data_IF_639065740493
#
_entry.id   IF_639065740493
#
_cell.length_a   1.000
_cell.length_b   1.000
_cell.length_c   1.000
_cell.angle_alpha   90.00
_cell.angle_beta   90.00
_cell.angle_gamma   90.00
#
_symmetry.space_group_name_H-M   'P 1'
#
loop_
_entity.id
_entity.type
_entity.pdbx_description
1 polymer ?
#
# COMPACT_ATOMS: atom_id res chain seq x y z
N UNK A 1 24.95 10.67 -16.94
CA UNK A 1 24.74 9.98 -16.92
C UNK A 1 24.21 9.49 -16.45
N UNK A 2 24.23 9.80 -15.96
CA UNK A 2 23.72 9.18 -15.66
C UNK A 2 23.62 8.44 -15.87
N UNK A 3 23.76 8.51 -15.48
CA UNK A 3 23.67 7.94 -14.92
C UNK A 3 24.07 7.03 -14.72
N UNK A 4 24.18 7.25 -14.62
CA UNK A 4 24.14 6.51 -13.94
C UNK A 4 24.69 6.86 -13.02
N UNK A 5 25.09 7.56 -13.04
CA UNK A 5 25.76 7.41 -11.88
C UNK A 5 24.92 7.03 -11.14
N UNK A 6 25.65 6.55 -10.94
CA UNK A 6 24.74 6.74 -9.71
C UNK A 6 24.44 5.25 -9.56
N UNK A 7 24.84 4.39 -10.39
CA UNK A 7 23.96 2.92 -9.31
C UNK A 7 24.45 2.84 -8.39
N UNK A 8 25.98 2.94 -7.94
CA UNK A 8 26.59 2.84 -6.61
C UNK A 8 25.51 3.12 -5.57
N UNK A 9 25.71 4.59 -5.54
CA UNK A 9 24.66 5.44 -4.92
C UNK A 9 23.70 4.77 -4.45
N UNK A 10 22.70 4.47 -5.36
CA UNK A 10 21.72 3.81 -4.67
C UNK A 10 21.59 2.75 -4.41
N UNK A 11 22.41 1.57 -4.10
CA UNK A 11 22.29 0.76 -3.29
C UNK A 11 22.26 0.92 -2.08
N UNK A 12 22.84 2.07 -1.34
CA UNK A 12 23.41 1.89 -0.35
C UNK A 12 21.80 2.98 0.38
N UNK A 13 21.43 4.04 -0.13
CA UNK A 13 20.15 4.74 0.30
C UNK A 13 19.14 3.24 -0.66
N UNK A 14 18.84 2.44 -1.06
CA UNK A 14 17.85 2.09 -1.29
C UNK A 14 16.97 1.36 -0.31
N UNK A 15 17.85 0.87 1.04
CA UNK A 15 17.44 0.09 1.96
C UNK A 15 16.52 1.50 3.05
N UNK A 16 16.68 2.65 2.90
CA UNK A 16 15.94 3.61 3.87
C UNK A 16 14.80 4.30 2.55
N UNK A 17 14.83 4.29 1.38
CA UNK A 17 13.61 4.57 0.39
C UNK A 17 12.39 3.42 0.87
N UNK A 18 11.48 4.77 0.99
CA UNK A 18 10.25 4.57 0.71
C UNK A 18 9.74 4.85 -0.58
N UNK A 19 9.21 4.05 -1.32
CA UNK A 19 8.56 4.24 -2.20
C UNK A 19 6.97 4.17 -2.37
N UNK A 20 5.95 5.46 -3.06
CA UNK A 20 4.74 5.10 -3.24
C UNK A 20 4.23 4.74 -4.33
N UNK A 21 3.08 3.76 -4.62
CA UNK A 21 2.98 2.99 -5.91
C UNK A 21 0.97 3.39 -5.71
N UNK A 22 0.41 3.47 -6.96
CA UNK A 22 -0.74 3.76 -7.00
C UNK A 22 -0.73 2.58 -8.03
N UNK A 23 -2.43 1.88 -7.38
CA UNK A 23 -3.07 0.28 -8.03
C UNK A 23 -4.21 0.87 -7.70
N UNK A 24 -5.17 -0.22 -8.78
CA UNK A 24 -6.50 -0.65 -9.12
C UNK A 24 -6.46 -2.33 -8.23
N UNK A 25 -7.65 -1.83 -7.61
CA UNK A 25 -7.93 -3.40 -6.93
C UNK A 25 -9.18 -3.88 -7.64
N UNK A 26 -9.04 -4.92 -8.77
CA UNK A 26 -9.91 -5.68 -9.66
C UNK A 26 -10.33 -6.80 -9.00
N UNK A 27 -9.76 -7.61 -8.11
CA UNK A 27 -9.63 -8.98 -7.85
C UNK A 27 -9.16 -9.43 -6.77
N UNK A 28 -9.17 -10.42 -6.08
CA UNK A 28 -8.98 -10.40 -4.38
C UNK A 28 -7.69 -11.20 -4.57
N UNK A 29 -7.48 -11.60 -6.09
CA UNK A 29 -6.06 -12.15 -6.64
C UNK A 29 -5.20 -11.85 -6.49
N UNK A 30 -5.54 -10.37 -6.22
CA UNK A 30 -4.05 -9.43 -5.93
C UNK A 30 -3.95 -9.29 -4.84
N UNK A 31 -4.26 -9.65 -3.77
CA UNK A 31 -4.14 -9.30 -2.80
C UNK A 31 -2.24 -9.95 -2.27
N UNK A 32 -1.71 -10.57 -2.38
CA UNK A 32 -0.74 -11.20 -2.58
C UNK A 32 0.69 -10.25 -2.83
N UNK A 33 0.11 -9.68 -4.10
CA UNK A 33 0.70 -8.96 -4.84
C UNK A 33 1.05 -7.54 -3.87
N UNK A 34 0.18 -7.05 -3.04
CA UNK A 34 0.15 -6.01 -2.88
C UNK A 34 0.69 -5.85 -1.08
N UNK A 35 0.41 -7.18 -0.74
CA UNK A 35 1.19 -7.81 0.63
C UNK A 35 2.77 -7.38 0.00
N UNK A 36 2.99 -8.11 -0.84
CA UNK A 36 4.69 -8.04 -0.97
C UNK A 36 5.15 -6.55 -1.76
N UNK A 37 4.51 -6.30 -1.84
CA UNK A 37 4.82 -4.12 -2.02
C UNK A 37 5.15 -3.74 -0.75
N UNK A 38 3.74 -3.40 -0.15
CA UNK A 38 3.88 -3.32 1.43
C UNK A 38 5.35 -4.08 2.01
N UNK A 39 5.47 -5.06 1.90
CA UNK A 39 6.31 -5.67 3.00
C UNK A 39 7.72 -5.09 2.35
N UNK A 40 7.44 -4.68 1.40
CA UNK A 40 9.25 -4.16 0.68
C UNK A 40 8.89 -2.67 0.30
N UNK A 41 8.75 -2.27 1.32
CA UNK A 41 8.81 -0.90 1.60
C UNK A 41 7.88 0.42 1.06
N UNK A 42 6.82 0.01 0.41
CA UNK A 42 5.96 0.96 -0.57
C UNK A 42 4.71 1.28 0.08
N UNK A 43 4.33 2.48 0.02
CA UNK A 43 3.08 2.83 0.14
C UNK A 43 2.07 2.71 -1.06
N UNK A 44 1.24 1.69 -0.34
CA UNK A 44 0.28 1.42 -1.41
C UNK A 44 -1.31 2.11 -1.52
N UNK A 45 -1.32 3.49 -2.47
CA UNK A 45 -2.85 3.69 -2.68
C UNK A 45 -3.33 3.05 -3.34
N UNK A 46 -4.98 2.36 -2.73
CA UNK A 46 -5.39 1.54 -3.43
C UNK A 46 -7.05 2.16 -4.02
N UNK A 47 -7.11 2.20 -5.07
CA UNK A 47 -8.35 2.45 -5.62
C UNK A 47 -9.45 0.96 -5.60
N UNK A 48 -10.45 1.35 -4.71
CA UNK A 48 -11.19 -0.17 -4.86
C UNK A 48 -12.28 -0.39 -5.50
N UNK A 49 -12.60 0.88 -5.95
CA UNK A 49 -14.10 1.29 -6.80
C UNK A 49 -13.88 0.14 -8.22
N UNK A 50 -13.70 -0.64 -8.70
CA UNK A 50 -13.32 -1.58 -9.62
C UNK A 50 -13.63 -2.55 -9.04
N UNK A 51 -13.27 -3.06 -7.68
CA UNK A 51 -14.00 -4.37 -7.20
C UNK A 51 -15.15 -4.05 -6.43
N UNK A 52 -15.36 -2.98 -5.83
CA UNK A 52 -16.88 -2.58 -5.62
C UNK A 52 -17.75 -2.60 -6.40
N UNK A 53 -17.29 -2.12 -7.67
CA UNK A 53 -18.98 -2.31 -8.58
C UNK A 53 -19.09 -3.63 -9.08
N UNK A 54 -17.68 -5.06 -8.79
CA UNK A 54 -17.87 -6.05 -9.13
C UNK A 54 -18.62 -7.07 -8.49
N UNK A 55 -18.02 -6.81 -6.98
CA UNK A 55 -18.35 -7.66 -6.52
C UNK A 55 -18.37 -7.07 -4.81
N UNK A 56 -19.45 -6.40 -4.09
CA UNK A 56 -18.79 -5.84 -2.99
C UNK A 56 -18.64 -6.56 -1.97
N UNK A 57 -19.19 -8.11 -1.52
CA UNK A 57 -18.68 -8.76 -0.81
C UNK A 57 -16.93 -9.58 -0.95
N UNK A 58 -16.70 -9.73 -1.76
CA UNK A 58 -15.40 -9.65 -2.11
C UNK A 58 -14.04 -8.90 -1.74
N UNK A 59 -14.58 -7.49 -2.20
CA UNK A 59 -14.28 -6.18 -2.02
C UNK A 59 -13.64 -6.16 -0.58
N UNK A 60 -15.16 -6.95 0.87
CA UNK A 60 -15.21 -6.50 2.07
C UNK A 60 -14.08 -7.91 2.58
N UNK A 61 -13.78 -8.60 2.02
CA UNK A 61 -12.81 -9.77 2.02
C UNK A 61 -11.72 -9.61 2.10
N UNK A 62 -11.32 -9.02 0.99
CA UNK A 62 -10.16 -8.03 0.57
C UNK A 62 -9.46 -7.24 2.01
N UNK A 63 -10.49 -6.38 1.81
CA UNK A 63 -9.84 -4.85 2.66
C UNK A 63 -9.79 -5.62 4.06
N UNK A 64 -10.76 -6.39 4.71
CA UNK A 64 -10.14 -7.25 6.15
C UNK A 64 -8.82 -8.33 5.97
N UNK A 65 -8.21 -8.52 5.11
CA UNK A 65 -7.58 -9.13 4.97
C UNK A 65 -5.80 -8.59 4.87
N UNK A 66 -6.16 -7.01 4.11
CA UNK A 66 -5.24 -6.36 3.87
C UNK A 66 -4.99 -5.34 5.35
N UNK A 67 -6.12 -5.48 6.18
CA UNK A 67 -6.12 -4.93 7.08
C UNK A 67 -5.42 -5.54 8.45
N UNK A 68 -5.52 -6.89 8.54
CA UNK A 68 -4.94 -7.98 9.30
C UNK A 68 -3.56 -8.14 8.93
N UNK A 69 -3.64 -8.28 7.78
CA UNK A 69 -1.87 -8.13 6.99
C UNK A 69 -1.06 -6.68 7.31
N UNK A 70 -1.65 -5.37 7.59
CA UNK A 70 -1.34 -4.44 8.08
C UNK A 70 -1.08 -4.62 9.44
N UNK A 71 -1.54 -4.77 10.17
CA UNK A 71 -1.50 -4.90 11.82
C UNK A 71 -0.31 -6.03 11.76
N UNK A 72 -0.66 -6.89 11.49
CA UNK A 72 0.63 -7.84 11.50
C UNK A 72 1.76 -7.56 11.04
N UNK A 73 2.35 -6.64 10.26
CA UNK A 73 3.49 -6.18 9.99
C UNK A 73 3.76 -4.80 10.65
N UNK A 74 3.23 -4.50 11.55
CA UNK A 74 3.32 -3.26 11.89
C UNK A 74 3.51 -1.92 10.83
N UNK A 75 2.47 -2.09 10.32
CA UNK A 75 2.04 -1.33 9.36
C UNK A 75 0.70 -0.40 9.32
N UNK A 76 0.56 0.50 8.96
CA UNK A 76 -1.08 1.49 9.14
C UNK A 76 -1.48 1.07 7.97
N UNK A 77 -3.22 1.39 7.85
CA UNK A 77 -4.09 1.09 6.90
C UNK A 77 -5.32 2.26 6.90
N UNK A 78 -5.86 3.50 6.26
CA UNK A 78 -6.81 3.94 6.29
C UNK A 78 -7.57 3.87 4.67
N UNK A 79 -8.79 4.49 4.94
CA UNK A 79 -9.63 5.16 3.98
C UNK A 79 -9.19 6.56 3.85
N UNK A 80 -9.11 6.86 2.13
CA UNK A 80 -8.78 7.87 1.71
C UNK A 80 -10.02 8.39 0.96
N UNK A 81 -11.20 9.26 1.79
CA UNK A 81 -12.06 8.98 0.51
C UNK A 81 -12.76 7.72 0.63
N UNK A 82 -14.11 7.89 -0.27
CA UNK A 82 -14.37 6.39 -0.77
C UNK A 82 -14.25 5.90 -1.61
N UNK A 83 -13.48 6.44 -2.57
CA UNK A 83 -12.66 5.09 -3.34
C UNK A 83 -11.40 4.68 -3.23
N UNK A 84 -10.64 5.13 -1.81
CA UNK A 84 -9.15 4.32 -1.84
C UNK A 84 -8.90 3.97 -0.39
N UNK A 85 -7.69 3.57 -0.21
CA UNK A 85 -7.40 2.77 1.24
C UNK A 85 -5.73 3.15 0.88
N UNK A 86 -5.25 3.24 1.65
CA UNK A 86 -3.95 3.92 2.19
C UNK A 86 -3.42 2.59 2.76
N UNK A 87 -2.21 1.63 2.21
CA UNK A 87 -1.72 0.95 3.20
C UNK A 87 -0.01 0.95 3.46
N UNK A 88 0.61 0.99 4.74
CA UNK A 88 1.74 1.75 4.62
C UNK A 88 2.74 0.32 4.98
N UNK A 89 3.94 0.73 4.70
CA UNK A 89 5.29 -0.69 4.66
C UNK A 89 5.29 -0.39 7.00
N UNK A 90 5.97 -1.81 7.09
CA UNK A 90 6.66 -0.91 8.56
C UNK A 90 6.84 -0.12 9.37
N UNK A 91 6.42 0.68 10.61
CA UNK A 91 7.29 1.76 10.78
C UNK A 91 6.51 3.04 10.30
N UNK A 92 5.37 3.23 9.25
CA UNK A 92 5.16 4.38 9.02
C UNK A 92 3.58 4.31 9.22
N UNK A 93 3.47 5.60 9.96
CA UNK A 93 2.14 5.46 10.36
C UNK A 93 1.27 6.65 9.75
N UNK A 94 0.20 7.00 9.17
CA UNK A 94 -0.29 7.55 8.51
C UNK A 94 -1.44 8.72 10.09
N UNK A 95 -1.07 9.80 9.36
CA UNK A 95 -1.14 11.33 9.89
C UNK A 95 -2.75 11.31 10.09
N UNK A 96 -3.47 11.13 10.97
CA UNK A 96 -5.11 11.13 11.17
C UNK A 96 -5.42 12.53 11.31
N UNK A 97 -4.38 13.45 12.27
CA UNK A 97 -4.80 14.83 12.49
C UNK A 97 -5.08 14.72 13.71
N UNK A 98 -5.74 16.04 14.55
CA UNK A 98 -6.57 16.19 15.26
C UNK A 98 -7.08 17.06 15.43
N UNK A 99 -7.47 17.63 14.43
CA UNK A 99 -8.40 19.28 14.00
C UNK A 99 -9.41 19.02 14.02
N UNK A 100 -10.00 17.58 14.28
CA UNK A 100 -11.09 18.75 14.42
C UNK A 100 -11.96 18.68 15.97
#
# INVERSE_FOLDING_TARGET
MESSLSEDTESQEKGSEILLKALQLKSADEIPKIQEDVANRMIVILRVTPLAQKNVEELKSAVEQLYEFSTSIGGDIARLGEERIVITPPGVRIWRGSLS
#
